data_IF_577911004957
#
_entry.id   IF_577911004957
#
_cell.length_a   1.000
_cell.length_b   1.000
_cell.length_c   1.000
_cell.angle_alpha   90.00
_cell.angle_beta   90.00
_cell.angle_gamma   90.00
#
_symmetry.space_group_name_H-M   'P 1'
#
loop_
_entity.id
_entity.type
_entity.pdbx_description
1 polymer ?
#
# COMPACT_ATOMS: atom_id res chain seq x y z
N UNK A 1 -22.92 13.53 -30.46
CA UNK A 1 -22.13 13.34 -29.43
C UNK A 1 -20.40 14.32 -30.59
N UNK A 2 -20.17 15.68 -30.99
CA UNK A 2 -19.11 15.64 -31.41
C UNK A 2 -17.48 15.24 -30.74
N UNK A 3 -16.48 15.21 -31.85
CA UNK A 3 -14.95 15.11 -31.20
C UNK A 3 -14.77 16.10 -29.81
N UNK A 4 -15.22 17.13 -30.14
CA UNK A 4 -14.75 18.39 -29.44
C UNK A 4 -15.34 18.34 -28.06
N UNK A 5 -17.06 17.59 -28.14
CA UNK A 5 -17.81 17.44 -26.83
C UNK A 5 -17.18 16.62 -25.85
N UNK A 6 -17.18 15.40 -26.87
CA UNK A 6 -16.24 14.49 -26.35
C UNK A 6 -14.69 14.41 -25.29
N UNK A 7 -14.01 15.20 -26.00
CA UNK A 7 -12.93 15.36 -25.43
C UNK A 7 -13.02 16.50 -24.23
N UNK A 8 -14.25 17.35 -24.36
CA UNK A 8 -14.32 18.29 -23.13
C UNK A 8 -14.90 17.42 -21.76
N UNK A 9 -15.66 16.30 -22.12
CA UNK A 9 -16.60 16.10 -20.89
C UNK A 9 -16.01 14.56 -20.42
N UNK A 10 -15.20 13.88 -21.40
CA UNK A 10 -15.05 12.29 -21.13
C UNK A 10 -13.52 12.44 -20.95
N UNK A 11 -12.32 12.67 -22.38
CA UNK A 11 -11.21 12.70 -22.12
C UNK A 11 -10.16 13.50 -21.62
N UNK A 12 -10.57 14.61 -21.44
CA UNK A 12 -9.87 15.59 -20.07
C UNK A 12 -10.02 15.48 -18.61
N UNK A 13 -11.32 15.33 -18.22
CA UNK A 13 -11.64 14.48 -16.99
C UNK A 13 -11.18 13.33 -16.44
N UNK A 14 -10.89 12.39 -17.49
CA UNK A 14 -10.21 10.89 -17.80
C UNK A 14 -8.53 11.57 -17.61
N UNK A 15 -8.27 12.52 -18.14
CA UNK A 15 -6.25 12.85 -17.95
C UNK A 15 -6.08 13.65 -16.96
N UNK A 16 -7.06 14.43 -16.25
CA UNK A 16 -6.88 14.71 -14.80
C UNK A 16 -6.63 13.95 -13.83
N UNK A 17 -8.07 12.72 -13.80
CA UNK A 17 -7.85 11.57 -12.93
C UNK A 17 -6.47 10.82 -12.78
N UNK A 18 -5.83 10.53 -14.45
CA UNK A 18 -4.85 9.83 -14.40
C UNK A 18 -3.54 10.66 -14.19
N UNK A 19 -3.20 11.91 -14.26
CA UNK A 19 -2.40 12.90 -13.81
C UNK A 19 -2.07 12.47 -12.12
N UNK A 20 -3.33 12.91 -11.67
CA UNK A 20 -3.71 12.70 -9.84
C UNK A 20 -3.30 11.41 -9.49
N UNK A 21 -4.28 10.07 -9.95
CA UNK A 21 -3.67 9.46 -9.88
C UNK A 21 -2.06 8.48 -9.91
N UNK A 22 -1.48 8.89 -10.91
CA UNK A 22 0.25 9.11 -10.91
C UNK A 22 1.15 9.61 -9.62
N UNK A 23 0.81 10.99 -9.25
CA UNK A 23 0.88 12.02 -8.19
C UNK A 23 0.71 11.55 -6.85
N UNK A 24 -0.77 10.53 -6.68
CA UNK A 24 -0.80 10.20 -5.46
C UNK A 24 0.02 8.86 -5.30
N UNK A 25 0.46 7.94 -6.47
CA UNK A 25 1.25 7.01 -6.14
C UNK A 25 2.54 7.29 -6.11
N UNK A 26 3.07 7.99 -6.60
CA UNK A 26 4.24 8.88 -6.73
C UNK A 26 4.70 9.16 -5.12
N UNK A 27 3.81 9.58 -4.29
CA UNK A 27 3.47 10.11 -3.06
C UNK A 27 3.55 9.01 -2.25
N UNK A 28 3.07 8.18 -2.50
CA UNK A 28 2.67 6.65 -1.49
C UNK A 28 4.20 6.19 -1.97
N UNK A 29 4.72 5.98 -2.95
CA UNK A 29 5.88 5.30 -3.13
C UNK A 29 7.07 6.49 -2.11
N UNK A 30 6.96 7.95 -2.14
CA UNK A 30 7.69 8.40 -1.52
C UNK A 30 7.75 8.22 -0.22
N UNK A 31 6.12 8.21 0.34
CA UNK A 31 6.39 8.02 1.95
C UNK A 31 6.82 6.16 2.44
N UNK A 32 6.89 5.13 1.50
CA UNK A 32 7.41 4.26 1.63
C UNK A 32 8.48 4.33 1.69
N UNK A 33 9.52 4.54 1.10
CA UNK A 33 10.98 4.98 0.94
C UNK A 33 11.12 5.39 2.49
N UNK A 34 10.20 6.65 2.86
CA UNK A 34 10.89 7.16 3.89
C UNK A 34 10.72 6.49 5.71
N UNK A 35 9.83 5.75 5.31
CA UNK A 35 9.72 5.35 6.24
C UNK A 35 9.99 3.19 6.03
N UNK A 36 11.22 2.79 5.13
CA UNK A 36 11.08 1.73 4.96
C UNK A 36 11.85 0.93 5.91
N UNK A 37 12.39 1.50 7.02
CA UNK A 37 13.10 1.01 8.17
C UNK A 37 11.68 0.70 9.07
N UNK A 38 10.88 1.60 9.28
CA UNK A 38 9.78 1.32 9.97
C UNK A 38 8.79 0.02 9.46
N UNK A 39 8.66 0.28 8.21
CA UNK A 39 7.70 -0.98 7.68
C UNK A 39 8.83 -2.35 7.64
N UNK A 40 10.21 -2.54 8.09
CA UNK A 40 10.92 -3.67 8.33
C UNK A 40 10.57 -4.31 9.55
N UNK A 41 10.13 -3.23 10.68
CA UNK A 41 9.86 -3.47 12.13
C UNK A 41 8.65 -4.08 11.85
N UNK A 42 7.80 -3.79 11.37
CA UNK A 42 6.35 -3.84 10.94
C UNK A 42 6.34 -5.17 10.52
N UNK A 43 6.92 -5.20 10.00
CA UNK A 43 7.17 -7.18 9.58
C UNK A 43 7.59 -8.16 10.43
N UNK A 44 8.50 -7.59 11.53
CA UNK A 44 9.43 -8.28 12.27
C UNK A 44 8.10 -8.50 13.27
N UNK A 45 6.99 -7.62 13.63
CA UNK A 45 6.58 -7.98 14.64
C UNK A 45 5.02 -8.48 13.81
N UNK A 46 4.87 -8.26 12.66
CA UNK A 46 3.98 -9.74 12.16
C UNK A 46 4.68 -11.02 12.52
N UNK A 47 5.87 -11.51 11.64
CA UNK A 47 6.52 -12.49 12.16
C UNK A 47 6.55 -13.17 14.07
N UNK A 48 6.50 -12.46 14.88
CA UNK A 48 6.56 -12.28 16.18
C UNK A 48 5.31 -12.91 16.38
N UNK A 49 3.72 -12.53 15.24
CA UNK A 49 2.59 -13.08 15.99
C UNK A 49 1.95 -11.90 16.51
N UNK A 50 2.59 -10.37 16.52
CA UNK A 50 2.07 -9.33 17.10
C UNK A 50 1.84 -8.54 16.21
N UNK A 51 0.48 -9.00 15.58
CA UNK A 51 -0.72 -8.36 14.77
C UNK A 51 -1.42 -7.00 14.54
N UNK A 52 -1.73 -6.95 16.05
CA UNK A 52 -2.31 -5.41 16.74
C UNK A 52 -1.46 -4.77 17.10
N UNK A 53 -0.12 -4.62 17.08
CA UNK A 53 0.83 -3.73 17.23
C UNK A 53 1.25 -3.17 15.64
N UNK A 54 1.62 -4.75 14.79
CA UNK A 54 1.90 -4.25 13.69
C UNK A 54 0.82 -3.63 12.69
N UNK A 55 -0.53 -3.63 13.05
CA UNK A 55 -1.91 -2.55 12.71
C UNK A 55 -1.47 -1.05 12.92
N UNK A 56 -1.14 -0.72 14.30
CA UNK A 56 -1.38 0.08 14.76
C UNK A 56 -0.13 1.16 14.31
N UNK A 57 0.84 0.75 13.91
CA UNK A 57 2.39 0.90 13.58
C UNK A 57 1.94 1.21 12.06
N UNK A 58 1.80 0.17 11.38
CA UNK A 58 1.27 0.86 10.06
C UNK A 58 0.10 1.70 10.49
N UNK A 59 -0.72 2.27 10.70
CA UNK A 59 -1.59 3.32 10.17
C UNK A 59 -1.42 4.57 10.79
N UNK A 60 0.02 4.46 11.88
CA UNK A 60 0.53 5.56 12.41
C UNK A 60 1.80 5.97 11.15
N UNK A 61 2.08 5.23 10.22
CA UNK A 61 2.81 6.02 9.54
C UNK A 61 2.15 6.99 7.71
N UNK A 62 0.67 7.22 8.23
CA UNK A 62 0.16 7.30 7.20
C UNK A 62 0.18 6.65 6.00
N UNK A 63 0.27 5.77 5.41
CA UNK A 63 0.31 4.81 4.51
C UNK A 63 -1.37 4.72 4.13
N UNK A 64 -1.16 4.63 2.37
CA UNK A 64 -2.39 3.74 2.36
C UNK A 64 -2.45 2.34 1.84
N UNK A 65 -3.49 1.50 2.21
CA UNK A 65 -4.59 1.77 2.69
C UNK A 65 -4.57 1.74 4.19
N UNK A 66 -5.45 2.64 4.66
CA UNK A 66 -5.39 2.30 6.39
C UNK A 66 -5.93 1.16 6.78
N UNK A 67 -4.98 -0.14 7.69
CA UNK A 67 -5.32 -1.47 7.93
C UNK A 67 -5.98 -1.60 9.12
N UNK A 68 -7.33 -2.42 9.21
CA UNK A 68 -8.18 -3.21 10.08
C UNK A 68 -7.91 -3.84 10.40
N UNK A 69 -6.78 -5.05 9.94
CA UNK A 69 -6.48 -6.66 10.40
C UNK A 69 -5.05 -7.17 9.09
N UNK A 70 -4.50 -7.53 10.24
CA UNK A 70 -3.38 -7.97 8.91
C UNK A 70 -3.23 -9.93 9.98
N UNK A 71 -2.65 -10.35 8.68
CA UNK A 71 -3.14 -12.23 8.86
C UNK A 71 -1.23 -12.61 8.40
N UNK A 72 -0.56 -13.14 8.97
CA UNK A 72 0.36 -13.99 8.36
C UNK A 72 -0.23 -15.77 8.16
N UNK A 73 0.15 -16.18 7.12
CA UNK A 73 -0.37 -17.44 6.63
C UNK A 73 0.53 -18.61 7.52
N UNK A 74 -0.66 -19.84 7.48
CA UNK A 74 0.27 -20.98 8.81
C UNK A 74 1.79 -21.33 8.09
N UNK A 75 2.01 -21.18 6.99
CA UNK A 75 3.02 -21.57 6.13
C UNK A 75 4.25 -20.30 6.67
N UNK A 76 3.68 -19.41 6.79
CA UNK A 76 4.85 -17.91 6.94
C UNK A 76 5.05 -17.19 5.38
N UNK A 77 4.30 -17.49 4.64
CA UNK A 77 4.70 -17.26 3.58
C UNK A 77 3.90 -15.84 2.16
N UNK A 78 2.61 -15.82 3.38
CA UNK A 78 2.12 -14.92 2.59
C UNK A 78 1.23 -13.58 4.24
N UNK A 79 1.34 -12.86 3.50
CA UNK A 79 0.44 -11.58 4.14
C UNK A 79 -1.06 -11.11 3.78
N UNK A 80 -2.00 -11.66 4.43
CA UNK A 80 -3.06 -10.65 4.43
C UNK A 80 -3.63 -9.48 4.58
N UNK A 81 -3.68 -8.71 3.96
CA UNK A 81 -3.51 -6.84 4.54
C UNK A 81 -5.28 -6.91 4.85
N UNK A 82 -5.84 -6.82 5.55
CA UNK A 82 -7.63 -6.32 5.86
C UNK A 82 -7.56 -4.98 5.79
N UNK A 83 -7.77 -4.13 4.81
CA UNK A 83 -7.84 -2.52 4.60
C UNK A 83 -9.31 -2.25 5.24
N UNK A 84 -9.76 -0.84 6.02
CA UNK A 84 -10.86 -0.91 6.23
C UNK A 84 -11.90 -0.53 5.90
N UNK A 85 -12.24 -0.82 4.62
CA UNK A 85 -13.36 -1.09 4.03
C UNK A 85 -13.91 -2.35 3.25
N UNK A 86 -12.91 -3.24 4.33
CA UNK A 86 -13.09 -4.85 4.76
C UNK A 86 -12.38 -5.62 3.31
N UNK A 87 -11.49 -4.71 2.17
CA UNK A 87 -10.71 -5.39 1.22
C UNK A 87 -9.57 -6.63 1.65
N UNK A 88 -9.50 -7.83 1.00
CA UNK A 88 -7.95 -8.22 1.67
C UNK A 88 -7.22 -7.96 0.11
N UNK A 89 -6.03 -8.03 0.68
CA UNK A 89 -5.13 -7.81 -0.35
C UNK A 89 -3.63 -8.89 0.37
N UNK A 90 -3.39 -9.59 -0.92
CA UNK A 90 -2.77 -10.59 -0.36
C UNK A 90 -1.33 -10.51 -0.99
N UNK A 91 -0.27 -10.75 -0.17
CA UNK A 91 0.77 -10.26 -0.72
C UNK A 91 2.08 -11.26 -0.20
N UNK A 92 2.89 -11.41 -1.13
CA UNK A 92 4.14 -12.70 -0.51
C UNK A 92 4.91 -12.20 -0.08
N UNK A 93 5.02 -12.63 1.60
CA UNK A 93 6.26 -11.94 2.32
C UNK A 93 7.61 -11.99 1.50
N UNK A 94 8.93 -12.13 0.80
CA UNK A 94 9.41 -12.61 -0.10
C UNK A 94 9.44 -11.21 -0.31
N UNK A 95 8.80 -11.07 -1.33
CA UNK A 95 8.46 -10.47 -2.47
C UNK A 95 8.28 -8.79 -1.69
N UNK A 96 7.69 -8.52 -0.78
CA UNK A 96 7.48 -7.28 0.05
C UNK A 96 9.26 -7.55 0.58
N UNK A 97 9.93 -8.27 1.29
CA UNK A 97 11.11 -7.81 1.51
C UNK A 97 12.48 -7.86 1.03
N UNK A 98 12.08 -8.17 -0.30
CA UNK A 98 12.67 -7.76 -1.51
C UNK A 98 12.58 -6.44 -1.83
N UNK A 99 11.20 -5.76 -1.77
CA UNK A 99 11.13 -4.73 -2.27
C UNK A 99 11.58 -3.66 -1.02
N UNK A 100 11.43 -3.87 -0.05
CA UNK A 100 11.99 -3.04 1.26
C UNK A 100 13.52 -2.51 1.39
N UNK A 101 14.09 -4.06 1.39
CA UNK A 101 15.65 -3.79 0.86
C UNK A 101 15.85 -3.00 -0.10
N UNK A 102 14.94 -3.27 -1.50
CA UNK A 102 15.52 -2.33 -2.25
C UNK A 102 15.23 -0.83 -2.06
N UNK A 103 14.23 -0.72 -1.85
CA UNK A 103 14.17 0.91 -0.54
C UNK A 103 15.00 1.20 0.02
N UNK A 104 16.20 0.77 0.75
CA UNK A 104 16.69 0.89 1.59
C UNK A 104 18.00 0.70 1.07
N UNK A 105 18.55 0.84 0.25
CA UNK A 105 19.75 0.52 -0.61
C UNK A 105 19.88 1.58 -1.77
#
# INVERSE_FOLDING_TARGET
>A
MTVREWQEQEFMPWKRKMETYGAEKGEQVARMRRHAASLQAIVAMLVEGRTKQAVLAWNTLELHPKLQDVRVSADGETLTLVAMDGTPDVIRLDDMLAELQKMLA
#
